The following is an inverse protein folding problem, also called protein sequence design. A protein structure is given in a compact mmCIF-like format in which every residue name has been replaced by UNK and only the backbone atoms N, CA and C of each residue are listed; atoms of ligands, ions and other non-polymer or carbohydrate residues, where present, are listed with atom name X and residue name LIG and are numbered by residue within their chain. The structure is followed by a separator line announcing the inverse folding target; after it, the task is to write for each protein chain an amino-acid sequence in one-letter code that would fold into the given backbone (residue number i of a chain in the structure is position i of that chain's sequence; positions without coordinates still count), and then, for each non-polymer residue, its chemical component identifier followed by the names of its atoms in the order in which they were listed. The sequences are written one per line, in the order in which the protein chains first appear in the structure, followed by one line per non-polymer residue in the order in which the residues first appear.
data_IF_195011279264
#
_entry.id   IF_195011279264
#
_cell.length_a   1.000
_cell.length_b   1.000
_cell.length_c   1.000
_cell.angle_alpha   90.00
_cell.angle_beta   90.00
_cell.angle_gamma   90.00
#
_symmetry.space_group_name_H-M   'P 1'
#
loop_
_entity.id
_entity.type
_entity.pdbx_description
1 polymer ?
#
# COMPACT_ATOMS: atom_id res chain seq x y z
N UNK A 1 16.20 -2.99 7.42
CA UNK A 1 17.26 -2.62 7.31
C UNK A 1 17.97 -1.36 7.96
N UNK A 2 19.29 -1.06 8.21
CA UNK A 2 19.47 -0.02 9.28
C UNK A 2 18.90 1.23 9.36
N UNK A 3 18.34 1.65 7.95
CA UNK A 3 17.71 2.94 8.14
C UNK A 3 16.36 2.57 8.60
N UNK A 4 15.48 1.86 8.43
CA UNK A 4 14.47 1.33 8.88
C UNK A 4 14.25 1.15 10.67
N UNK A 5 15.42 0.49 10.94
CA UNK A 5 15.33 -0.03 12.46
C UNK A 5 16.17 1.16 13.15
N UNK A 6 16.83 1.80 12.53
CA UNK A 6 17.12 3.82 13.03
C UNK A 6 15.92 4.55 13.18
N UNK A 7 14.95 4.44 12.30
CA UNK A 7 13.23 4.74 12.15
C UNK A 7 12.89 4.20 13.84
N UNK A 8 12.53 3.17 13.67
CA UNK A 8 12.04 2.93 14.94
C UNK A 8 12.73 2.85 16.51
N UNK A 9 13.73 3.37 16.56
CA UNK A 9 14.20 3.38 17.76
C UNK A 9 13.80 5.02 18.55
N UNK A 10 13.45 4.65 19.58
CA UNK A 10 12.73 5.95 20.71
C UNK A 10 13.70 6.81 20.73
N UNK A 11 15.14 6.95 20.98
CA UNK A 11 16.08 8.21 21.06
C UNK A 11 15.86 9.21 19.98
N UNK A 12 15.75 8.41 18.29
CA UNK A 12 15.78 9.17 17.17
C UNK A 12 14.36 9.69 16.87
N UNK A 13 13.24 9.05 17.26
CA UNK A 13 12.34 9.76 17.31
C UNK A 13 12.05 11.14 18.60
N UNK A 14 12.21 11.07 19.62
CA UNK A 14 12.52 11.82 20.42
C UNK A 14 13.56 13.31 19.82
N UNK A 15 14.26 12.96 19.17
CA UNK A 15 14.93 13.87 18.62
C UNK A 15 14.12 15.21 17.58
N UNK A 16 13.65 13.77 16.77
CA UNK A 16 12.98 14.16 14.85
C UNK A 16 12.16 15.40 15.65
N UNK A 17 11.24 14.84 16.88
CA UNK A 17 9.89 15.44 17.50
C UNK A 17 10.69 16.67 18.03
N UNK A 18 10.91 17.01 18.85
CA UNK A 18 12.09 17.72 19.81
C UNK A 18 12.54 18.81 18.60
N UNK A 19 12.73 18.86 17.41
CA UNK A 19 13.42 19.44 16.64
C UNK A 19 12.68 20.74 16.44
N UNK A 20 13.55 22.36 16.75
CA UNK A 20 12.29 23.03 16.65
C UNK A 20 12.23 24.17 15.34
N UNK A 21 13.34 23.53 14.43
CA UNK A 21 13.69 24.17 13.09
C UNK A 21 12.46 23.77 12.32
N UNK A 22 11.42 24.14 12.23
CA UNK A 22 10.42 23.65 11.90
C UNK A 22 10.57 23.48 9.85
N UNK A 23 10.51 24.62 9.28
CA UNK A 23 11.60 24.69 8.03
C UNK A 23 12.30 23.66 7.63
N UNK A 24 13.76 23.35 8.33
CA UNK A 24 13.76 22.62 8.33
C UNK A 24 14.17 21.28 7.72
N UNK A 25 13.43 20.52 8.79
CA UNK A 25 12.77 19.99 9.75
C UNK A 25 11.61 19.33 8.81
N UNK A 26 10.51 20.57 8.01
CA UNK A 26 9.76 19.50 6.48
C UNK A 26 10.75 19.49 5.14
N UNK A 27 11.37 19.95 5.33
CA UNK A 27 12.56 20.32 4.17
C UNK A 27 13.33 18.60 3.88
N UNK A 28 13.80 18.64 4.80
CA UNK A 28 14.98 17.27 5.26
C UNK A 28 13.85 15.70 5.13
N UNK A 29 12.54 16.18 6.02
CA UNK A 29 11.83 15.11 5.71
C UNK A 29 11.15 14.87 4.24
N UNK A 30 10.82 15.83 3.73
CA UNK A 30 10.41 15.52 1.81
C UNK A 30 11.38 14.92 1.11
N UNK A 31 12.82 15.41 1.10
CA UNK A 31 13.64 15.00 0.88
C UNK A 31 14.30 13.59 1.07
N UNK A 32 13.95 12.85 2.72
CA UNK A 32 14.01 11.43 2.43
C UNK A 32 12.97 11.10 2.16
N UNK A 33 11.46 11.17 2.32
CA UNK A 33 10.39 10.47 1.68
C UNK A 33 11.01 10.21 -0.12
N UNK A 34 11.32 11.13 -0.55
CA UNK A 34 11.82 11.13 -2.17
C UNK A 34 12.91 9.99 -1.96
N UNK A 35 14.46 9.94 -1.46
CA UNK A 35 15.01 9.28 -1.55
C UNK A 35 14.59 7.78 -1.00
N UNK A 36 14.11 7.23 0.08
CA UNK A 36 13.12 6.28 0.29
C UNK A 36 12.57 5.09 -0.29
N UNK A 37 11.84 6.11 -1.71
CA UNK A 37 10.86 5.53 -2.25
C UNK A 37 11.80 4.99 -3.19
N UNK A 38 12.62 5.80 -3.82
CA UNK A 38 13.78 5.48 -4.72
C UNK A 38 14.31 4.39 -4.63
N UNK A 39 15.18 4.19 -3.36
CA UNK A 39 15.73 3.12 -2.56
C UNK A 39 14.88 1.87 -2.61
N UNK A 40 13.51 1.97 -1.95
CA UNK A 40 12.30 0.87 -2.28
C UNK A 40 12.40 -0.01 -3.87
N UNK A 41 12.30 1.63 -4.90
CA UNK A 41 11.94 0.73 -5.81
C UNK A 41 13.15 -0.20 -6.49
N UNK A 42 14.72 0.74 -5.79
CA UNK A 42 15.81 -0.26 -6.70
C UNK A 42 16.12 -1.43 -6.02
N UNK A 43 15.30 -1.52 -4.41
CA UNK A 43 15.55 -2.52 -4.16
C UNK A 43 14.59 -3.77 -4.84
N UNK A 44 13.43 -3.60 -4.74
CA UNK A 44 12.84 -4.26 -5.34
C UNK A 44 13.49 -4.46 -6.91
N UNK A 45 13.35 -3.56 -7.45
CA UNK A 45 14.32 -4.40 -9.07
C UNK A 45 15.80 -5.04 -8.81
N UNK A 46 16.40 -4.83 -7.98
CA UNK A 46 17.41 -6.09 -7.52
C UNK A 46 17.08 -6.89 -7.33
N UNK A 47 15.79 -7.49 -6.56
CA UNK A 47 15.23 -8.31 -5.87
C UNK A 47 14.61 -9.19 -6.92
N UNK A 48 13.99 -8.97 -7.93
CA UNK A 48 13.32 -9.38 -9.14
C UNK A 48 14.18 -9.58 -9.88
N UNK A 49 15.56 -9.26 -10.13
CA UNK A 49 16.24 -9.55 -11.41
C UNK A 49 17.19 -10.66 -10.53
N UNK A 50 17.29 -10.61 -9.82
CA UNK A 50 18.59 -11.77 -8.63
C UNK A 50 17.16 -13.21 -8.88
N UNK A 51 15.86 -13.01 -8.31
CA UNK A 51 14.61 -14.09 -8.76
C UNK A 51 14.80 -14.72 -9.93
N UNK A 52 14.50 -13.88 -11.01
CA UNK A 52 14.78 -14.44 -12.07
C UNK A 52 15.73 -14.63 -12.98
N UNK A 53 16.66 -14.44 -12.21
CA UNK A 53 18.56 -15.62 -12.55
C UNK A 53 18.24 -16.10 -11.54
N UNK A 54 17.95 -16.84 -11.00
CA UNK A 54 17.93 -18.30 -10.02
C UNK A 54 18.74 -17.68 -9.17
N UNK A 55 19.64 -16.84 -8.75
CA UNK A 55 19.99 -16.63 -7.88
C UNK A 55 19.94 -15.92 -6.20
N UNK A 56 18.68 -15.94 -6.50
CA UNK A 56 17.69 -15.50 -4.91
C UNK A 56 17.87 -16.44 -3.93
N UNK A 57 18.00 -16.54 -3.22
CA UNK A 57 17.16 -17.89 -1.72
C UNK A 57 15.30 -17.25 -1.53
N UNK A 58 14.16 -17.75 -1.59
CA UNK A 58 13.49 -17.30 -0.93
C UNK A 58 12.81 -17.20 0.31
N UNK A 59 13.66 -18.17 1.12
CA UNK A 59 13.56 -18.33 2.42
C UNK A 59 14.05 -16.56 3.02
N UNK A 60 13.09 -16.46 4.03
CA UNK A 60 13.44 -15.25 5.31
C UNK A 60 12.55 -14.01 4.94
N UNK A 61 11.98 -13.78 3.92
CA UNK A 61 11.51 -12.53 3.00
C UNK A 61 9.75 -13.03 2.94
N UNK A 62 9.47 -14.07 3.42
CA UNK A 62 7.68 -14.31 3.33
C UNK A 62 7.34 -14.40 5.04
N UNK A 63 8.68 -14.99 5.74
CA UNK A 63 7.81 -14.86 7.17
C UNK A 63 7.74 -13.28 7.73
N UNK A 64 8.20 -12.39 7.17
CA UNK A 64 7.99 -10.96 7.98
C UNK A 64 7.03 -9.99 7.22
N UNK A 65 6.38 -10.46 5.79
CA UNK A 65 5.10 -10.25 5.50
C UNK A 65 4.06 -11.00 5.65
N UNK A 66 3.95 -12.19 5.77
CA UNK A 66 2.87 -12.66 6.08
C UNK A 66 2.27 -12.15 7.28
N UNK A 67 2.52 -11.85 8.63
CA UNK A 67 2.01 -11.27 9.55
C UNK A 67 1.40 -10.17 9.47
N UNK A 68 1.46 -9.31 8.61
CA UNK A 68 0.90 -8.16 7.93
C UNK A 68 -0.55 -7.82 7.52
N UNK A 69 -0.70 -8.84 6.41
CA UNK A 69 -1.70 -8.67 5.63
C UNK A 69 -2.95 -8.96 5.77
N UNK A 70 -3.48 -10.14 6.97
CA UNK A 70 -4.77 -10.52 6.89
C UNK A 70 -4.99 -9.45 8.45
N UNK A 71 -3.88 -8.87 9.06
CA UNK A 71 -4.33 -7.91 10.12
C UNK A 71 -4.38 -6.53 9.24
N UNK A 72 -3.94 -6.32 8.31
CA UNK A 72 -4.22 -5.04 7.52
C UNK A 72 -5.57 -4.22 7.46
N UNK A 73 -6.36 -5.55 7.48
CA UNK A 73 -8.04 -5.42 7.00
C UNK A 73 -8.98 -5.26 8.50
N UNK A 74 -8.07 -6.44 9.20
CA UNK A 74 -9.12 -6.30 10.77
C UNK A 74 -10.57 -7.11 10.77
N UNK A 75 -11.24 -6.20 10.48
CA UNK A 75 -12.75 -7.07 10.67
C UNK A 75 -13.39 -7.24 9.17
N UNK A 76 -12.49 -6.47 8.17
CA UNK A 76 -13.07 -6.79 6.80
C UNK A 76 -11.99 -7.67 5.90
N UNK A 77 -11.76 -9.26 6.29
CA UNK A 77 -10.73 -10.02 5.84
C UNK A 77 -10.92 -10.57 4.62
N UNK A 78 -10.23 -10.14 4.02
CA UNK A 78 -10.38 -10.80 2.12
C UNK A 78 -10.75 -12.24 2.06
N UNK A 79 -11.50 -12.64 1.90
CA UNK A 79 -12.03 -14.14 0.99
C UNK A 79 -11.60 -14.34 -0.46
N UNK A 80 -12.00 -16.05 -0.45
CA UNK A 80 -11.85 -16.25 -2.22
C UNK A 80 -12.37 -15.66 -3.27
N UNK A 81 -13.84 -14.94 -2.62
CA UNK A 81 -14.90 -14.02 -3.47
C UNK A 81 -14.39 -12.66 -3.62
N UNK A 82 -13.67 -12.31 -2.88
CA UNK A 82 -13.19 -11.04 -3.22
C UNK A 82 -11.83 -11.00 -3.83
N UNK A 83 -11.70 -9.54 -4.55
CA UNK A 83 -11.05 -8.72 -5.53
C UNK A 83 -10.28 -7.73 -4.98
N UNK A 84 -8.85 -7.56 -4.55
CA UNK A 84 -7.94 -7.25 -4.30
C UNK A 84 -7.35 -6.59 -4.97
N UNK A 85 -6.97 -4.73 -5.19
CA UNK A 85 -6.13 -3.80 -5.88
C UNK A 85 -4.83 -3.54 -4.86
N UNK A 86 -3.99 -3.76 -5.38
CA UNK A 86 -2.56 -2.73 -4.79
C UNK A 86 -2.16 -1.68 -5.70
N UNK A 87 -2.30 -0.07 -5.08
CA UNK A 87 -1.66 0.39 -5.73
C UNK A 87 -0.35 0.80 -5.22
N UNK A 88 0.42 0.80 -6.37
CA UNK A 88 1.83 1.20 -6.26
C UNK A 88 2.49 -0.28 -6.12
N UNK A 89 1.99 -1.66 -7.11
CA UNK A 89 2.86 -2.62 -6.72
C UNK A 89 3.92 -3.12 -6.69
N UNK A 90 4.64 -1.88 -7.04
CA UNK A 90 5.94 -2.05 -7.81
C UNK A 90 6.97 -3.23 -8.14
N UNK A 91 8.00 -3.24 -8.73
CA UNK A 91 9.02 -4.12 -9.28
C UNK A 91 8.76 -6.01 -8.38
N UNK A 92 8.48 -6.01 -7.00
CA UNK A 92 8.32 -7.27 -6.41
C UNK A 92 7.05 -7.19 -5.49
N UNK A 93 5.97 -7.83 -5.96
CA UNK A 93 4.93 -7.58 -5.44
C UNK A 93 4.30 -8.80 -4.31
N UNK A 94 5.26 -8.82 -3.67
CA UNK A 94 4.79 -9.77 -2.25
C UNK A 94 3.79 -9.67 -1.87
N UNK A 95 2.80 -8.76 -1.18
CA UNK A 95 1.77 -8.35 -1.07
C UNK A 95 0.88 -8.75 -1.65
N UNK A 96 0.81 -8.77 -3.12
CA UNK A 96 -0.01 -9.36 -4.29
C UNK A 96 -0.26 -11.19 -3.87
N UNK A 97 1.15 -11.17 -4.14
CA UNK A 97 1.47 -13.30 -4.14
C UNK A 97 1.11 -13.67 -3.02
N UNK A 98 1.08 -13.32 -1.53
CA UNK A 98 0.96 -13.55 0.07
C UNK A 98 -0.80 -13.62 -0.37
N UNK A 99 -1.83 -12.32 -0.84
CA UNK A 99 -2.97 -12.35 -0.15
C UNK A 99 -3.40 -13.42 -1.44
N UNK A 100 -3.21 -13.84 -2.70
CA UNK A 100 -3.62 -14.67 -3.25
C UNK A 100 -3.37 -16.19 -2.98
N UNK A 101 -2.73 -16.65 -2.84
CA UNK A 101 -2.03 -17.43 -2.20
C UNK A 101 -2.87 -18.20 -0.95
N UNK A 102 -2.83 -17.18 0.41
CA UNK A 102 -3.57 -17.50 1.49
C UNK A 102 -5.29 -17.70 1.04
N UNK A 103 -5.77 -16.74 0.39
CA UNK A 103 -7.17 -16.34 0.26
C UNK A 103 -7.75 -16.93 -0.90
N UNK A 104 -7.23 -16.92 -1.94
CA UNK A 104 -8.00 -17.54 -3.01
C UNK A 104 -8.22 -16.64 -3.83
N UNK A 105 -7.93 -15.45 -3.35
CA UNK A 105 -8.76 -13.98 -3.96
C UNK A 105 -7.98 -13.55 -5.35
N UNK A 106 -8.69 -13.02 -6.13
CA UNK A 106 -8.46 -12.44 -7.61
C UNK A 106 -7.49 -11.13 -6.94
N UNK A 107 -6.36 -10.81 -7.74
CA UNK A 107 -5.66 -9.73 -7.17
C UNK A 107 -5.41 -8.89 -8.34
N UNK A 108 -5.26 -7.77 -8.60
CA UNK A 108 -4.45 -6.47 -9.23
C UNK A 108 -3.59 -5.86 -8.45
N UNK A 109 -2.66 -5.71 -9.28
CA UNK A 109 -1.53 -4.92 -8.96
C UNK A 109 -1.86 -3.70 -10.18
N UNK A 110 -1.27 -2.37 -9.77
CA UNK A 110 -1.37 -1.09 -10.34
C UNK A 110 0.12 -0.59 -9.94
N UNK A 111 0.96 -0.13 -11.29
CA UNK A 111 1.97 0.98 -10.96
C UNK A 111 2.15 1.34 -12.11
N UNK A 112 2.86 3.33 -12.23
CA UNK A 112 2.94 3.76 -12.99
C UNK A 112 4.64 3.57 -14.08
N UNK A 113 4.63 2.84 -13.33
CA UNK A 113 6.48 2.76 -13.45
C UNK A 113 6.25 1.33 -14.75
N UNK A 114 6.10 1.02 -15.50
CA UNK A 114 6.03 0.31 -16.68
C UNK A 114 7.53 -0.58 -16.36
N UNK A 115 9.05 -0.64 -15.99
CA UNK A 115 9.97 -1.28 -15.79
C UNK A 115 9.23 -2.24 -14.44
N UNK A 116 8.52 -1.57 -13.66
CA UNK A 116 8.35 -2.37 -12.54
C UNK A 116 7.05 -3.46 -13.06
N UNK A 117 6.37 -3.01 -13.52
CA UNK A 117 5.06 -4.05 -13.99
C UNK A 117 5.70 -5.15 -14.34
N UNK A 118 6.72 -5.01 -15.92
CA UNK A 118 6.67 -5.59 -16.02
C UNK A 118 7.64 -7.04 -15.20
N UNK A 119 8.73 -6.19 -14.86
CA UNK A 119 9.64 -7.50 -14.07
C UNK A 119 8.55 -8.02 -12.62
N UNK A 120 7.29 -6.93 -12.18
CA UNK A 120 6.34 -7.83 -11.01
C UNK A 120 5.54 -8.98 -11.62
N UNK A 121 5.13 -8.33 -13.54
CA UNK A 121 4.53 -9.84 -13.82
C UNK A 121 4.96 -11.23 -13.82
N UNK A 122 6.60 -10.99 -13.91
CA UNK A 122 7.38 -11.94 -14.54
C UNK A 122 7.99 -12.52 -13.21
N UNK A 123 7.81 -11.99 -12.13
CA UNK A 123 8.06 -12.32 -10.78
C UNK A 123 6.96 -13.29 -9.88
N UNK A 124 5.61 -12.57 -10.35
CA UNK A 124 4.42 -13.20 -10.19
C UNK A 124 4.25 -14.80 -11.29
N UNK A 125 4.80 -14.81 -12.50
CA UNK A 125 4.64 -15.93 -13.14
C UNK A 125 5.71 -16.58 -12.26
N UNK A 126 6.67 -17.20 -11.88
CA UNK A 126 7.72 -17.44 -11.44
C UNK A 126 7.28 -17.82 -10.00
N UNK A 127 6.49 -17.12 -8.61
CA UNK A 127 6.35 -17.38 -7.56
C UNK A 127 5.05 -17.86 -7.31
N UNK A 128 4.09 -17.72 -8.38
CA UNK A 128 2.66 -17.92 -7.94
C UNK A 128 1.55 -18.01 -9.56
N UNK A 129 2.13 -18.56 -10.16
CA UNK A 129 1.81 -19.23 -11.37
C UNK A 129 0.47 -20.31 -12.04
N UNK A 130 -0.09 -20.33 -10.86
CA UNK A 130 -1.42 -20.42 -10.40
C UNK A 130 -2.53 -19.95 -9.99
N UNK A 131 -1.70 -18.61 -9.28
CA UNK A 131 -2.87 -17.84 -9.21
C UNK A 131 -3.29 -16.46 -9.80
N UNK A 132 -4.46 -16.17 -9.46
CA UNK A 132 -5.13 -15.09 -10.58
C UNK A 132 -4.49 -13.92 -10.18
N UNK A 133 -3.51 -13.25 -10.54
CA UNK A 133 -2.83 -12.12 -10.24
C UNK A 133 -2.37 -11.69 -11.38
N UNK A 134 -2.95 -10.08 -11.80
CA UNK A 134 -2.60 -9.47 -12.76
C UNK A 134 -1.80 -7.85 -12.31
N UNK A 135 -0.52 -7.59 -13.12
CA UNK A 135 -0.07 -6.36 -13.48
C UNK A 135 -0.40 -5.59 -13.98
N UNK A 136 -0.68 -4.50 -14.34
CA UNK A 136 -0.69 -3.49 -15.33
C UNK A 136 -0.40 -2.07 -15.01
N UNK A 137 0.29 -1.36 -16.33
CA UNK A 137 0.73 -0.17 -16.00
C UNK A 137 -0.62 0.94 -16.51
N UNK A 138 -1.45 0.75 -15.62
CA UNK A 138 -2.76 1.31 -15.80
C UNK A 138 -2.98 2.56 -14.37
N UNK A 139 -3.62 3.98 -14.30
CA UNK A 139 -4.25 4.36 -13.44
C UNK A 139 -5.61 4.19 -12.73
N UNK A 140 -6.15 4.04 -11.93
CA UNK A 140 -7.33 3.73 -11.13
C UNK A 140 -8.49 4.47 -12.10
N UNK A 141 -8.71 5.00 -13.00
CA UNK A 141 -9.84 5.76 -13.65
C UNK A 141 -9.38 4.60 -15.25
N UNK A 142 -8.48 3.81 -15.50
CA UNK A 142 -8.21 3.11 -16.77
C UNK A 142 -8.87 1.47 -15.90
N UNK A 143 -8.72 1.36 -15.34
CA UNK A 143 -9.31 -0.45 -15.17
C UNK A 143 -10.56 -0.78 -14.98
N UNK A 144 -11.47 -1.00 -16.22
CA UNK A 144 -12.06 -1.50 -16.39
C UNK A 144 -13.45 -2.28 -15.30
N UNK A 145 -12.82 -3.05 -15.06
CA UNK A 145 -13.50 -4.39 -13.57
C UNK A 145 -13.13 -3.08 -12.35
N UNK A 146 -13.03 -1.87 -11.82
CA UNK A 146 -12.79 -1.13 -10.44
C UNK A 146 -14.23 -1.39 -9.49
N UNK A 147 -15.08 -1.30 -10.05
CA UNK A 147 -16.40 -1.42 -10.04
C UNK A 147 -16.72 -3.21 -8.55
N UNK A 148 -15.96 -4.04 -9.55
CA UNK A 148 -15.61 -5.57 -8.84
C UNK A 148 -14.85 -5.63 -7.32
N UNK A 149 -13.78 -4.62 -7.51
CA UNK A 149 -12.90 -4.15 -6.64
C UNK A 149 -13.59 -3.96 -5.16
N UNK A 150 -13.23 -5.13 -4.01
CA UNK A 150 -13.73 -5.20 -2.88
C UNK A 150 -12.87 -4.61 -1.69
N UNK A 151 -11.56 -4.88 -1.72
CA UNK A 151 -10.66 -4.51 -1.25
C UNK A 151 -9.67 -3.64 -1.53
N UNK A 152 -8.74 -2.59 -1.51
CA UNK A 152 -7.51 -1.62 -1.96
C UNK A 152 -6.72 -1.66 -0.85
N UNK A 153 -5.38 -1.76 -1.49
CA UNK A 153 -4.07 -1.60 -0.62
C UNK A 153 -3.61 -0.22 -1.31
N UNK A 154 -3.00 0.61 -0.46
CA UNK A 154 -2.19 1.81 -1.01
C UNK A 154 -1.07 1.60 -0.39
N UNK A 155 0.17 1.52 -1.27
CA UNK A 155 1.42 1.67 -1.08
C UNK A 155 1.88 3.00 0.59
N UNK A 156 3.12 2.43 0.56
CA UNK A 156 3.07 3.85 1.75
C UNK A 156 3.96 5.04 1.22
N UNK A 157 4.70 4.52 -0.21
CA UNK A 157 5.49 5.63 -0.39
C UNK A 157 5.10 6.17 -1.70
N UNK A 158 3.45 6.24 -2.10
CA UNK A 158 2.86 6.63 -2.59
C UNK A 158 3.12 8.43 -2.52
N UNK A 159 3.34 9.60 -3.09
CA UNK A 159 2.90 10.65 -2.88
C UNK A 159 1.79 11.62 -2.65
N UNK A 160 0.89 11.47 -3.68
CA UNK A 160 -0.61 11.36 -4.02
C UNK A 160 -1.59 10.27 -3.85
N UNK A 161 -1.39 9.77 -3.04
CA UNK A 161 -2.41 8.37 -2.55
C UNK A 161 -3.81 8.95 -1.76
N UNK A 162 -3.82 10.41 -1.54
CA UNK A 162 -5.39 10.99 -1.06
C UNK A 162 -5.92 11.68 -2.65
N UNK A 163 -5.23 11.86 -3.20
CA UNK A 163 -6.45 12.28 -4.36
C UNK A 163 -6.59 11.27 -5.01
N UNK A 164 -5.77 10.24 -5.18
CA UNK A 164 -6.42 8.52 -5.45
C UNK A 164 -7.59 8.32 -4.91
N UNK A 165 -7.31 8.44 -3.37
CA UNK A 165 -8.55 8.17 -2.93
C UNK A 165 -10.36 8.86 -2.91
N UNK A 166 -9.97 10.40 -3.71
CA UNK A 166 -10.54 10.79 -4.00
C UNK A 166 -11.47 10.61 -4.71
N UNK A 167 -10.23 10.42 -6.42
CA UNK A 167 -11.22 9.53 -7.75
C UNK A 167 -11.55 8.42 -7.42
N UNK A 168 -11.09 7.47 -5.89
CA UNK A 168 -12.14 6.10 -6.15
C UNK A 168 -13.21 6.16 -5.79
N UNK A 169 -14.08 7.33 -4.82
CA UNK A 169 -15.01 7.69 -4.44
C UNK A 169 -16.15 7.22 -5.49
N UNK A 170 -15.69 7.93 -6.69
CA UNK A 170 -16.82 7.91 -7.91
C UNK A 170 -16.62 6.48 -8.73
N UNK A 171 -15.41 5.94 -8.49
CA UNK A 171 -14.90 4.79 -9.52
C UNK A 171 -15.67 3.30 -8.45
N UNK A 172 -15.49 3.66 -7.35
CA UNK A 172 -15.40 2.00 -7.06
C UNK A 172 -17.20 1.75 -6.55
N UNK A 173 -17.34 0.78 -5.98
CA UNK A 173 -18.56 -0.11 -5.15
C UNK A 173 -18.57 1.05 -3.74
N UNK A 174 -20.08 0.56 -3.72
CA UNK A 174 -20.00 1.30 -1.89
C UNK A 174 -19.73 0.58 -0.84
N UNK A 175 -19.37 -1.05 -1.13
CA UNK A 175 -19.15 -1.84 -0.21
C UNK A 175 -17.36 -2.10 -0.03
N UNK A 176 -16.42 -0.78 -0.71
CA UNK A 176 -15.24 -1.59 -0.89
C UNK A 176 -14.16 -0.80 0.57
N UNK A 177 -13.02 -1.56 0.71
CA UNK A 177 -12.65 -1.52 1.85
C UNK A 177 -10.82 -0.83 1.46
N UNK A 178 -10.37 0.01 2.03
CA UNK A 178 -9.47 1.13 1.43
C UNK A 178 -8.50 0.80 2.62
N UNK A 179 -7.42 0.11 3.05
CA UNK A 179 -6.26 -0.30 3.73
C UNK A 179 -4.95 1.06 3.13
N UNK A 180 -5.22 2.35 3.58
CA UNK A 180 -3.93 3.29 3.47
C UNK A 180 -3.04 3.38 4.10
N UNK A 181 -1.57 2.64 3.46
CA UNK A 181 -0.67 2.44 4.37
C UNK A 181 0.40 4.16 4.49
N UNK A 182 0.37 4.14 5.58
CA UNK A 182 0.93 5.72 5.86
C UNK A 182 2.47 5.72 7.21
N UNK A 183 2.98 6.62 7.00
CA UNK A 183 4.03 6.94 8.44
C UNK A 183 3.81 8.28 8.70
N UNK A 184 3.55 8.60 9.72
CA UNK A 184 3.79 10.08 10.67
C UNK A 184 4.87 10.16 11.30
N UNK A 185 4.90 11.28 11.93
CA UNK A 185 6.19 11.43 12.57
C UNK A 185 7.46 11.18 12.40
N UNK A 186 8.34 10.37 12.97
CA UNK A 186 9.01 9.81 12.56
C UNK A 186 9.07 8.97 11.46
N UNK A 187 7.92 7.75 11.17
CA UNK A 187 8.02 7.36 10.33
C UNK A 187 7.82 7.85 9.03
N UNK A 188 7.53 9.63 9.15
CA UNK A 188 7.49 10.55 8.26
C UNK A 188 8.90 10.60 6.73
N UNK A 189 9.78 9.94 7.49
CA UNK A 189 11.42 9.99 6.78
C UNK A 189 11.54 9.15 5.93
N UNK A 190 10.02 8.06 6.02
CA UNK A 190 10.48 6.80 5.16
C UNK A 190 9.38 6.83 3.96
N UNK A 191 7.73 7.03 4.41
CA UNK A 191 6.76 7.49 4.18
C UNK A 191 6.04 8.79 3.71
N UNK A 192 5.01 8.37 2.86
CA UNK A 192 4.28 9.79 3.03
C UNK A 192 2.84 9.69 4.17
N UNK A 193 2.70 11.20 4.76
CA UNK A 193 2.18 11.07 5.88
C UNK A 193 0.73 10.83 5.97
N UNK A 194 -0.10 10.44 6.81
CA UNK A 194 -1.63 10.69 7.00
C UNK A 194 -1.96 12.17 6.55
N UNK A 195 -2.88 12.06 5.74
CA UNK A 195 -4.19 13.61 5.63
C UNK A 195 -5.03 13.37 5.78
N UNK A 196 -6.35 14.65 6.14
CA UNK A 196 -7.79 14.64 6.32
C UNK A 196 -8.31 14.39 5.06
N UNK A 197 -9.19 13.23 5.06
CA UNK A 197 -9.97 12.96 4.00
C UNK A 197 -11.36 13.36 4.07
N UNK A 198 -12.17 13.66 3.06
CA UNK A 198 -13.56 14.48 3.22
C UNK A 198 -14.39 13.51 3.70
N UNK A 199 -15.03 13.71 4.89
CA UNK A 199 -15.97 12.86 5.65
C UNK A 199 -16.74 12.69 5.44
N UNK A 200 -17.39 13.60 4.26
CA UNK A 200 -18.75 13.29 3.56
C UNK A 200 -18.70 12.03 2.57
N UNK A 201 -17.72 11.22 2.32
CA UNK A 201 -17.29 10.75 0.92
C UNK A 201 -16.34 9.25 1.95
N UNK A 202 -15.31 9.60 2.63
CA UNK A 202 -14.76 8.78 3.07
C UNK A 202 -14.90 8.93 4.81
N UNK A 203 -15.11 7.78 5.65
CA UNK A 203 -15.06 7.77 6.98
C UNK A 203 -13.80 6.89 7.78
N UNK A 204 -12.81 7.36 8.25
CA UNK A 204 -11.96 6.80 8.91
C UNK A 204 -12.25 5.81 10.10
N UNK A 205 -12.25 3.97 9.73
CA UNK A 205 -13.09 3.26 10.72
C UNK A 205 -11.88 2.91 11.87
N UNK A 206 -10.67 2.78 11.26
CA UNK A 206 -9.57 2.41 12.23
C UNK A 206 -8.74 3.22 12.10
N UNK A 207 -7.83 3.07 13.12
CA UNK A 207 -6.18 3.38 12.67
C UNK A 207 -5.49 2.40 13.76
N UNK A 208 -4.58 1.89 12.86
CA UNK A 208 -3.59 0.43 13.44
C UNK A 208 -2.35 1.13 13.27
N UNK A 209 -1.85 1.58 14.60
CA UNK A 209 -0.82 2.26 15.03
C UNK A 209 0.28 1.10 15.18
N UNK A 210 1.45 0.58 14.29
CA UNK A 210 2.34 -0.72 14.37
C UNK A 210 4.10 -0.11 14.53
N UNK A 211 3.72 -0.09 16.00
CA UNK A 211 5.67 0.01 16.80
C UNK A 211 6.68 -0.09 16.27
N UNK A 212 6.21 -1.43 15.76
CA UNK A 212 7.42 -2.12 15.58
C UNK A 212 7.71 -2.57 13.81
N UNK A 213 6.52 -1.79 13.71
CA UNK A 213 6.45 -1.47 11.48
C UNK A 213 7.02 -0.22 11.28
N UNK A 214 7.36 -0.07 9.83
CA UNK A 214 7.82 0.89 9.28
C UNK A 214 6.37 1.73 8.90
N UNK A 215 5.63 1.10 8.47
CA UNK A 215 4.40 2.42 8.45
C UNK A 215 2.79 1.46 9.22
N UNK A 216 2.04 2.33 9.35
CA UNK A 216 0.94 2.60 9.97
C UNK A 216 -0.33 2.08 9.29
N UNK A 217 -1.35 1.54 9.28
CA UNK A 217 -2.86 1.71 8.82
C UNK A 217 -3.65 2.51 9.11
N UNK A 218 -4.63 3.22 8.14
CA UNK A 218 -5.50 4.16 8.34
C UNK A 218 -6.61 2.73 7.18
N UNK A 219 -7.94 3.06 7.78
CA UNK A 219 -9.09 1.74 7.04
C UNK A 219 -10.02 2.59 6.62
N UNK A 220 -10.43 3.01 5.58
CA UNK A 220 -11.85 3.86 4.99
C UNK A 220 -12.43 3.15 4.27
N UNK A 221 -13.75 2.93 4.70
CA UNK A 221 -15.13 3.07 3.94
C UNK A 221 -15.45 4.08 3.20
N UNK A 222 -16.41 3.91 2.42
CA UNK A 222 -17.32 5.17 1.83
C UNK A 222 -18.53 5.21 3.00
N UNK A 223 -18.36 6.53 2.98
CA UNK A 223 -19.93 7.38 3.57
C UNK A 223 -21.16 6.91 2.40
N UNK A 224 -21.99 6.24 3.01
CA UNK A 224 -23.42 5.99 1.92
C UNK A 224 -23.72 6.73 1.36
N UNK A 225 -24.08 7.35 0.27
CA UNK A 225 -24.84 8.45 -0.42
C UNK A 225 -25.86 8.21 0.29
N UNK A 226 -26.97 9.22 1.16
CA UNK A 226 -28.05 9.38 1.23
C UNK A 226 -29.54 9.46 0.40
N UNK A 227 -29.58 8.01 -0.33
CA UNK A 227 -30.25 8.09 -1.50
C UNK A 227 -32.04 8.66 -0.55
N UNK A 228 -32.09 10.31 -1.21
CA UNK A 228 -33.26 10.25 -0.25
C UNK A 228 -34.50 10.04 -1.13
N UNK A 229 -35.30 9.46 0.11
CA UNK A 229 -36.58 8.88 0.05
C UNK A 229 -37.07 10.12 0.20
N UNK A 230 -37.75 10.63 -1.39
CA UNK A 230 -38.77 11.53 -1.67
C UNK A 230 -40.09 10.94 -1.46
N UNK A 231 -40.07 11.43 -0.20
CA UNK A 231 -42.21 10.73 0.10
C UNK A 231 -42.81 11.59 -0.97
N UNK A 232 -43.40 10.84 -1.90
CA UNK A 232 -44.83 11.29 -3.13
C UNK A 232 -45.83 11.39 -1.93
#
# INVERSE_FOLDING_TARGET
DEYSQWILQPLAEHHYLTWNDLETKISFTKKLQEVSAKCVKQVEVIRAQRLLNGRASTSGYFENIEHCINEEFGRWQIGQNDKLLLIGSGAYPMTLIQVAKETGAAVIGIDIDSEAVDLGQRVVNVLAPNEDIVISNQTVDQLEDIQSVTHIIFSSTIPIKYDILNELYTLTNDEVVVAMRYGDDMKALFNYPSQATDETQWRCEELQTRPKQIFDIALYRKVASKVGVEHV
#
